data_IF_064605885393
#
_entry.id   IF_064605885393
#
_cell.length_a   1.000
_cell.length_b   1.000
_cell.length_c   1.000
_cell.angle_alpha   90.00
_cell.angle_beta   90.00
_cell.angle_gamma   90.00
#
_symmetry.space_group_name_H-M   'P 1'
#
loop_
_entity.id
_entity.type
_entity.pdbx_description
1 polymer ?
#
# COMPACT_ATOMS: atom_id res chain seq x y z
N UNK A 1 -18.25 18.34 22.88
CA UNK A 1 -19.19 17.58 21.64
C UNK A 1 -18.92 17.30 20.47
N UNK A 2 -17.54 17.60 19.44
CA UNK A 2 -17.05 16.87 18.41
C UNK A 2 -16.28 16.12 18.80
N UNK A 3 -15.09 16.54 19.39
CA UNK A 3 -14.09 16.01 19.91
C UNK A 3 -14.04 14.72 20.70
N UNK A 4 -14.83 14.97 21.58
CA UNK A 4 -15.32 13.71 22.89
C UNK A 4 -15.75 12.39 21.63
N UNK A 5 -16.89 13.01 20.85
CA UNK A 5 -17.36 11.78 19.96
C UNK A 5 -15.89 10.77 18.88
N UNK A 6 -15.27 11.95 18.66
CA UNK A 6 -14.35 11.60 17.48
C UNK A 6 -12.78 10.49 18.27
N UNK A 7 -12.46 11.28 20.30
CA UNK A 7 -11.86 10.26 20.95
C UNK A 7 -12.79 9.06 21.18
N UNK A 8 -13.78 9.29 21.51
CA UNK A 8 -15.48 7.29 21.65
C UNK A 8 -14.65 6.48 20.65
N UNK A 9 -14.89 7.02 19.67
CA UNK A 9 -14.81 5.92 18.48
C UNK A 9 -12.90 5.99 17.95
N UNK A 10 -12.30 6.29 18.31
CA UNK A 10 -10.30 6.14 18.22
C UNK A 10 -10.38 4.69 19.49
N UNK A 11 -11.32 4.85 20.40
CA UNK A 11 -10.80 4.22 21.59
C UNK A 11 -11.43 2.78 20.83
N UNK A 12 -12.76 2.94 20.62
CA UNK A 12 -13.74 1.65 20.10
C UNK A 12 -13.16 0.79 19.14
N UNK A 13 -12.17 0.91 18.60
CA UNK A 13 -11.58 -0.04 17.50
C UNK A 13 -10.98 -1.08 18.08
N UNK A 14 -12.19 -2.27 18.11
CA UNK A 14 -11.66 -3.71 18.72
C UNK A 14 -10.47 -3.95 17.89
N UNK A 15 -9.50 -4.94 18.37
CA UNK A 15 -8.41 -5.38 18.07
C UNK A 15 -8.40 -6.63 17.45
N UNK A 16 -9.36 -7.22 16.62
CA UNK A 16 -8.58 -8.54 15.61
C UNK A 16 -7.35 -8.58 15.71
N UNK A 17 -6.98 -9.67 15.73
CA UNK A 17 -5.78 -9.95 15.11
C UNK A 17 -5.93 -9.58 13.31
N UNK A 18 -4.82 -8.97 13.14
CA UNK A 18 -5.18 -8.19 11.40
C UNK A 18 -4.91 -9.46 10.38
N UNK A 19 -5.73 -9.55 9.72
CA UNK A 19 -4.88 -10.64 8.69
C UNK A 19 -3.94 -9.87 7.44
N UNK A 20 -3.03 -9.95 7.79
CA UNK A 20 -1.92 -9.25 7.08
C UNK A 20 -0.91 -10.61 6.90
N UNK A 21 -0.04 -9.99 5.56
CA UNK A 21 0.75 -11.04 5.05
C UNK A 21 2.47 -10.17 5.36
N UNK A 22 2.61 -10.22 6.61
CA UNK A 22 3.77 -9.82 6.71
C UNK A 22 4.95 -10.46 5.66
N UNK A 23 5.93 -8.87 5.45
CA UNK A 23 7.05 -9.14 4.31
C UNK A 23 7.97 -9.95 5.06
N UNK A 24 8.90 -11.07 4.22
CA UNK A 24 10.14 -11.71 4.91
C UNK A 24 11.19 -11.54 3.50
N UNK A 25 11.94 -10.31 3.70
CA UNK A 25 13.50 -10.40 2.77
C UNK A 25 13.79 -11.56 3.26
N UNK A 26 14.72 -12.29 1.61
CA UNK A 26 15.44 -13.23 1.60
C UNK A 26 16.68 -12.75 2.06
N UNK A 27 17.54 -13.47 2.72
CA UNK A 27 19.20 -13.29 2.58
C UNK A 27 19.53 -12.25 4.33
N UNK A 28 21.08 -12.20 3.84
CA UNK A 28 21.80 -11.54 4.87
C UNK A 28 21.64 -9.81 5.17
N UNK A 29 20.56 -9.74 5.61
CA UNK A 29 19.75 -8.09 5.85
C UNK A 29 20.07 -8.12 7.63
N UNK A 30 20.81 -8.20 7.82
CA UNK A 30 20.87 -7.20 9.21
C UNK A 30 20.35 -5.77 9.61
N UNK A 31 20.47 -5.63 7.95
CA UNK A 31 19.53 -4.23 7.38
C UNK A 31 17.87 -4.43 7.66
N UNK A 32 17.60 -5.73 7.30
CA UNK A 32 16.10 -5.42 6.80
C UNK A 32 15.02 -5.34 8.02
N UNK A 33 15.81 -6.04 9.72
CA UNK A 33 14.79 -5.24 10.82
C UNK A 33 15.01 -4.15 11.04
N UNK A 34 16.24 -3.23 10.77
CA UNK A 34 16.35 -1.57 10.48
C UNK A 34 15.30 -0.95 9.82
N UNK A 35 14.94 -1.80 8.94
CA UNK A 35 14.18 -1.50 7.48
C UNK A 35 12.34 -0.89 8.20
N UNK A 36 12.31 -1.93 9.10
CA UNK A 36 10.99 -1.91 9.52
C UNK A 36 11.15 -0.92 10.41
N UNK A 37 12.05 -0.68 11.57
CA UNK A 37 11.87 0.41 12.51
C UNK A 37 11.64 1.81 12.23
N UNK A 38 12.03 2.00 10.72
CA UNK A 38 11.99 3.37 10.32
C UNK A 38 10.07 3.76 10.15
N UNK A 39 8.92 2.94 10.05
CA UNK A 39 7.42 2.91 9.34
C UNK A 39 7.21 3.85 10.57
N UNK A 40 6.34 5.21 10.37
CA UNK A 40 5.94 6.58 10.60
C UNK A 40 5.27 5.44 11.52
N UNK A 41 4.24 6.01 12.89
CA UNK A 41 3.16 5.02 13.81
C UNK A 41 2.15 5.26 12.49
N UNK A 42 1.81 6.61 12.35
CA UNK A 42 0.63 6.64 11.61
C UNK A 42 0.97 6.31 10.05
N UNK A 43 -0.37 6.05 9.50
CA UNK A 43 -0.08 5.98 7.77
C UNK A 43 -1.55 6.19 7.13
N UNK A 44 -1.65 6.71 6.37
CA UNK A 44 -3.00 7.11 5.75
C UNK A 44 -3.35 6.92 4.27
N UNK A 45 -4.15 6.51 3.77
CA UNK A 45 -4.82 6.04 2.80
C UNK A 45 -5.95 6.66 2.03
N UNK A 46 -5.67 7.23 1.06
CA UNK A 46 -7.04 8.02 0.34
C UNK A 46 -7.88 6.53 -0.59
N UNK A 47 -8.56 6.58 -0.58
CA UNK A 47 -9.52 5.57 -1.20
C UNK A 47 -10.85 6.07 -2.13
N UNK A 48 -11.23 5.77 -2.99
CA UNK A 48 -12.50 5.97 -4.17
C UNK A 48 -13.43 4.60 -4.61
N UNK A 49 -14.59 4.83 -4.91
CA UNK A 49 -15.42 3.79 -5.19
C UNK A 49 -14.46 3.10 -6.51
N UNK A 50 -13.76 3.88 -7.04
CA UNK A 50 -12.87 3.51 -8.75
C UNK A 50 -11.75 3.09 -8.43
N UNK A 51 -11.07 3.23 -7.04
CA UNK A 51 -9.79 2.63 -6.69
C UNK A 51 -9.23 1.28 -7.30
N UNK A 52 -8.33 0.28 -7.42
CA UNK A 52 -7.98 -0.70 -7.77
C UNK A 52 -8.56 -1.71 -6.63
N UNK A 53 -7.67 -1.53 -6.05
CA UNK A 53 -7.94 -2.49 -4.46
C UNK A 53 -9.80 -1.79 -3.88
N UNK A 54 -9.91 -2.79 -2.44
CA UNK A 54 -11.34 -2.66 -1.96
C UNK A 54 -10.58 -2.03 -0.59
N UNK A 55 -10.77 -1.11 -0.59
CA UNK A 55 -11.00 -0.43 0.96
C UNK A 55 -12.04 -0.49 1.39
N UNK A 56 -12.24 -0.31 3.03
CA UNK A 56 -13.89 -0.08 3.53
C UNK A 56 -13.35 0.06 5.00
N UNK A 57 -14.51 0.50 5.63
CA UNK A 57 -13.68 0.62 7.45
C UNK A 57 -13.52 -0.59 8.35
N UNK A 58 -13.59 -1.82 7.45
CA UNK A 58 -13.24 -2.93 8.05
C UNK A 58 -11.79 -3.79 7.36
N UNK A 59 -11.43 -3.35 6.10
CA UNK A 59 -10.51 -4.26 5.77
C UNK A 59 -10.12 -3.28 4.37
N UNK A 60 -8.87 -3.73 3.99
CA UNK A 60 -7.84 -3.09 2.89
C UNK A 60 -7.67 -4.00 2.28
N UNK A 61 -7.75 -4.22 1.00
CA UNK A 61 -7.47 -5.31 -0.04
C UNK A 61 -6.72 -4.85 -1.40
N UNK A 62 -5.49 -5.55 -1.55
CA UNK A 62 -5.15 -5.14 -2.95
C UNK A 62 -5.73 -5.94 -3.96
N UNK A 63 -5.55 -5.19 -5.52
CA UNK A 63 -5.98 -5.80 -6.78
C UNK A 63 -5.93 -7.52 -6.47
N UNK A 64 -5.43 -8.03 -6.69
CA UNK A 64 -4.63 -9.60 -6.86
C UNK A 64 -6.09 -10.07 -5.21
N UNK A 65 -5.81 -9.69 -3.46
CA UNK A 65 -6.92 -9.96 -3.25
C UNK A 65 -8.10 -9.83 -3.08
N UNK A 66 -8.70 -8.80 -4.00
CA UNK A 66 -9.91 -8.18 -4.52
C UNK A 66 -10.23 -9.49 -5.08
N UNK A 67 -9.75 -9.91 -5.98
CA UNK A 67 -10.08 -11.16 -6.68
C UNK A 67 -9.49 -12.42 -6.24
N UNK A 68 -9.20 -12.68 -5.49
CA UNK A 68 -8.76 -13.93 -4.86
C UNK A 68 -7.76 -14.84 -5.73
N UNK A 69 -6.72 -13.50 -6.43
CA UNK A 69 -5.75 -14.61 -7.07
C UNK A 69 -5.14 -15.59 -6.30
N UNK A 70 -4.37 -16.43 -6.15
CA UNK A 70 -3.26 -17.34 -5.78
C UNK A 70 -1.87 -16.45 -4.88
N UNK A 71 -1.75 -15.65 -5.91
CA UNK A 71 -0.46 -14.44 -5.37
C UNK A 71 -0.65 -13.53 -4.63
N UNK A 72 -2.07 -13.15 -4.09
CA UNK A 72 -2.65 -12.38 -3.63
C UNK A 72 -2.05 -12.47 -1.96
N UNK A 73 -1.49 -13.86 -1.83
CA UNK A 73 -1.20 -14.54 -0.37
C UNK A 73 0.07 -14.66 -0.59
N UNK A 74 1.01 -14.55 -1.39
CA UNK A 74 2.62 -14.53 -1.73
C UNK A 74 2.99 -13.68 -1.07
N UNK A 75 3.91 -13.62 -0.65
CA UNK A 75 4.96 -12.26 0.28
C UNK A 75 5.59 -12.31 -1.58
N UNK A 76 6.09 -11.02 -1.42
CA UNK A 76 7.12 -10.58 -2.99
C UNK A 76 7.90 -11.19 -2.87
N UNK A 77 8.48 -10.94 -1.91
CA UNK A 77 10.13 -11.29 -1.48
C UNK A 77 10.17 -13.03 -1.75
N UNK A 78 9.00 -13.94 -1.57
CA UNK A 78 8.82 -15.26 -2.02
C UNK A 78 8.53 -15.38 -3.06
N UNK A 79 7.89 -14.85 -4.13
CA UNK A 79 7.62 -14.88 -5.60
C UNK A 79 8.77 -15.54 -6.11
N UNK A 80 8.28 -16.56 -7.29
CA UNK A 80 9.42 -17.33 -7.81
C UNK A 80 10.21 -16.17 -9.09
N UNK A 81 9.47 -15.70 -9.66
CA UNK A 81 9.69 -14.98 -10.62
C UNK A 81 10.21 -13.47 -10.68
N UNK A 82 11.08 -13.24 -10.31
CA UNK A 82 11.81 -11.52 -9.64
C UNK A 82 11.77 -10.91 -10.63
N UNK A 83 11.79 -11.22 -12.02
CA UNK A 83 11.78 -9.76 -13.25
C UNK A 83 10.11 -9.34 -13.42
N UNK A 84 9.32 -10.65 -13.43
CA UNK A 84 8.04 -10.05 -13.24
C UNK A 84 7.16 -9.39 -11.79
N UNK A 85 8.15 -9.73 -10.78
CA UNK A 85 7.81 -8.87 -9.89
C UNK A 85 8.26 -7.50 -9.59
N UNK A 86 9.34 -7.38 -10.05
CA UNK A 86 9.75 -6.17 -10.71
C UNK A 86 9.24 -5.37 -11.26
N UNK A 87 8.69 -5.64 -12.12
CA UNK A 87 7.67 -5.14 -13.35
C UNK A 87 6.77 -4.45 -13.22
N UNK A 88 5.78 -5.66 -12.14
CA UNK A 88 4.86 -5.15 -10.86
C UNK A 88 5.10 -4.23 -10.55
N UNK A 89 6.18 -4.43 -9.01
CA UNK A 89 6.86 -3.40 -8.35
C UNK A 89 6.84 -1.75 -8.98
N UNK A 90 7.34 -1.84 -10.16
CA UNK A 90 7.61 -0.85 -11.22
C UNK A 90 6.14 -0.21 -11.47
N UNK A 91 5.41 -1.16 -12.18
CA UNK A 91 4.04 -0.55 -12.30
C UNK A 91 3.08 0.11 -11.49
N UNK A 92 2.85 -0.47 -10.29
CA UNK A 92 2.50 -0.24 -8.86
C UNK A 92 2.92 1.02 -8.61
N UNK A 93 4.46 1.29 -8.09
CA UNK A 93 4.51 2.55 -7.82
C UNK A 93 4.80 4.17 -8.74
N UNK A 94 4.51 3.54 -10.11
CA UNK A 94 4.12 4.42 -11.77
C UNK A 94 2.59 4.38 -11.23
N UNK A 95 1.75 4.12 -10.62
CA UNK A 95 0.36 3.98 -10.73
C UNK A 95 -0.44 3.99 -12.13
N UNK A 96 0.43 3.10 -12.83
CA UNK A 96 0.37 1.90 -14.35
C UNK A 96 -0.70 0.89 -13.55
N UNK A 97 -1.72 0.98 -14.80
CA UNK A 97 -2.44 -0.21 -15.05
C UNK A 97 -1.51 -1.33 -15.12
N UNK A 98 -1.76 -2.62 -14.48
CA UNK A 98 -1.68 -3.81 -14.58
C UNK A 98 -2.53 -5.08 -14.50
N UNK A 99 -2.15 -6.43 -14.49
CA UNK A 99 -3.52 -7.73 -14.50
C UNK A 99 -2.65 -8.06 -12.72
N UNK A 100 -1.56 -8.02 -12.51
CA UNK A 100 -1.94 -8.53 -10.80
C UNK A 100 -0.78 -7.15 -9.62
N UNK A 101 -1.07 -7.05 -8.88
CA UNK A 101 -0.91 -5.99 -7.80
C UNK A 101 -0.95 -6.67 -6.53
N UNK A 102 -0.09 -6.90 -5.63
CA UNK A 102 -0.78 -7.87 -4.19
C UNK A 102 -0.17 -6.78 -3.28
N UNK A 103 -0.26 -5.31 -3.95
CA UNK A 103 0.56 -4.18 -2.55
C UNK A 103 -0.62 -3.33 -2.51
N UNK A 104 -0.80 -2.23 -1.38
CA UNK A 104 -1.44 -1.26 -1.07
C UNK A 104 -0.73 -0.07 -0.66
N UNK A 105 -0.79 1.05 -1.74
CA UNK A 105 -0.34 1.87 -1.05
C UNK A 105 -0.56 3.00 0.04
N UNK A 106 0.14 3.37 0.88
CA UNK A 106 -0.31 4.10 2.02
C UNK A 106 0.84 5.41 1.90
N UNK A 107 0.49 6.50 2.75
CA UNK A 107 1.34 7.40 2.70
C UNK A 107 2.02 7.88 4.25
N UNK A 108 2.69 8.20 4.26
CA UNK A 108 2.76 8.90 6.06
C UNK A 108 2.80 10.61 6.29
N UNK A 109 2.55 11.26 4.99
CA UNK A 109 1.79 12.66 5.34
C UNK A 109 0.48 12.69 5.01
N UNK A 110 -0.05 13.40 6.00
CA UNK A 110 -1.29 13.55 6.17
C UNK A 110 -1.61 14.75 4.90
N UNK A 111 -0.40 15.49 4.55
CA UNK A 111 -0.58 16.63 4.22
C UNK A 111 -0.91 16.69 2.54
N UNK A 112 0.15 15.17 2.54
CA UNK A 112 0.59 14.56 0.85
C UNK A 112 -1.62 13.98 0.56
N UNK A 113 -1.76 13.38 1.76
CA UNK A 113 -3.14 12.65 1.38
C UNK A 113 -4.14 13.78 1.09
N UNK A 114 -4.29 14.49 1.78
CA UNK A 114 -5.23 16.15 1.67
C UNK A 114 -4.89 16.39 0.21
N UNK A 115 -3.64 17.11 -0.12
CA UNK A 115 -3.93 17.22 -1.45
C UNK A 115 -3.96 16.17 -2.44
N UNK A 116 -3.79 14.99 -2.18
CA UNK A 116 -4.35 14.25 -3.39
C UNK A 116 -5.79 13.86 -2.96
N UNK A 117 -6.64 14.17 -2.41
CA UNK A 117 -8.27 14.18 -2.23
C UNK A 117 -8.38 15.46 -3.21
N UNK A 118 -7.75 16.15 -3.05
CA UNK A 118 -7.98 17.56 -4.15
C UNK A 118 -8.13 17.04 -5.60
N UNK A 119 -6.82 16.44 -5.56
CA UNK A 119 -6.12 15.90 -7.00
C UNK A 119 -7.20 15.19 -7.51
N UNK A 120 -7.74 13.88 -6.79
CA UNK A 120 -9.02 13.09 -7.58
C UNK A 120 -10.10 13.85 -7.42
N UNK A 121 -10.67 14.38 -6.76
CA UNK A 121 -12.21 15.43 -7.57
C UNK A 121 -11.35 15.99 -8.76
N UNK A 122 -10.62 16.41 -8.96
CA UNK A 122 -10.23 17.60 -10.15
C UNK A 122 -10.13 16.78 -11.34
N UNK A 123 -9.70 15.03 -11.01
CA UNK A 123 -9.07 14.13 -12.08
C UNK A 123 -10.13 13.71 -13.38
N UNK A 124 -9.74 13.71 -14.50
CA UNK A 124 -11.13 13.30 -15.43
C UNK A 124 -11.32 11.98 -14.77
N UNK A 125 -10.78 11.46 -14.67
CA UNK A 125 -10.58 9.59 -14.65
C UNK A 125 -11.23 9.21 -13.74
N UNK A 126 -10.81 9.83 -12.52
CA UNK A 126 -11.14 9.48 -10.95
C UNK A 126 -12.83 9.85 -10.81
N UNK A 127 -12.33 11.69 -10.83
CA UNK A 127 -13.91 12.73 -10.64
C UNK A 127 -14.88 12.47 -9.30
N UNK A 128 -14.63 11.57 -8.52
CA UNK A 128 -15.27 11.89 -7.36
C UNK A 128 -15.98 12.82 -6.60
N UNK A 129 -16.95 12.62 -6.38
CA UNK A 129 -16.99 13.92 -5.30
C UNK A 129 -16.67 13.36 -3.49
N UNK A 130 -16.49 14.42 -3.30
CA UNK A 130 -16.17 14.20 -2.11
C UNK A 130 -16.77 13.96 -1.10
N UNK A 131 -18.39 13.58 -0.93
CA UNK A 131 -18.24 12.11 -0.19
C UNK A 131 -18.14 11.02 -0.85
N UNK A 132 -17.27 10.74 -1.92
CA UNK A 132 -17.24 9.57 -2.17
C UNK A 132 -15.85 9.10 -2.23
N UNK A 133 -14.38 10.76 -1.25
CA UNK A 133 -13.57 10.31 -1.76
C UNK A 133 -13.26 9.94 0.25
N UNK A 134 -12.66 8.54 0.34
CA UNK A 134 -12.23 8.56 2.10
C UNK A 134 -11.06 8.32 2.38
N UNK A 135 -10.60 8.83 3.23
CA UNK A 135 -9.33 9.08 3.91
C UNK A 135 -9.07 8.02 5.13
N UNK A 136 -8.61 6.79 5.21
CA UNK A 136 -8.31 5.58 6.30
C UNK A 136 -7.61 6.01 6.86
N UNK A 137 -6.96 6.36 8.14
CA UNK A 137 -5.97 6.58 9.37
C UNK A 137 -5.72 4.90 9.95
N UNK A 138 -4.48 4.57 10.06
CA UNK A 138 -4.29 3.70 10.73
C UNK A 138 -2.71 4.18 11.79
N UNK A 139 -3.18 3.36 13.03
CA UNK A 139 -1.96 3.20 13.77
C UNK A 139 -1.54 2.18 13.15
N UNK A 140 0.11 2.06 13.05
CA UNK A 140 1.17 0.58 12.61
C UNK A 140 1.48 -0.24 14.09
N UNK A 141 1.32 1.03 14.91
CA UNK A 141 1.85 -0.24 16.14
C UNK A 141 0.70 -1.23 17.03
N UNK A 142 -0.42 -1.08 15.93
CA UNK A 142 -1.42 -2.43 16.17
C UNK A 142 -1.65 -3.33 15.17
N UNK A 143 -0.24 -3.31 14.25
CA UNK A 143 0.05 -4.37 13.42
C UNK A 143 0.94 -5.21 13.84
N UNK A 144 1.36 -6.31 13.39
CA UNK A 144 2.72 -6.93 13.41
C UNK A 144 3.77 -6.62 12.92
N UNK A 145 5.12 -7.08 13.07
CA UNK A 145 6.16 -6.19 12.43
C UNK A 145 6.34 -6.75 10.92
N UNK A 146 6.50 -5.95 10.35
CA UNK A 146 6.72 -6.38 8.96
C UNK A 146 5.49 -6.40 7.94
N UNK A 147 4.69 -5.98 8.26
CA UNK A 147 3.10 -5.56 7.69
C UNK A 147 3.42 -4.57 6.58
N UNK A 148 4.56 -3.48 6.81
CA UNK A 148 4.44 -2.30 6.42
C UNK A 148 6.17 -2.15 5.98
N UNK A 149 6.41 -2.10 4.91
CA UNK A 149 7.72 -1.61 4.19
C UNK A 149 7.57 -0.46 3.05
N UNK A 150 8.72 0.17 3.28
CA UNK A 150 8.82 1.54 2.57
C UNK A 150 9.32 1.24 1.07
N UNK A 151 8.76 1.62 -0.09
CA UNK A 151 8.46 1.73 -1.43
C UNK A 151 10.50 1.95 -1.39
N UNK A 152 11.24 2.43 -1.08
CA UNK A 152 12.70 2.60 -1.33
C UNK A 152 13.31 1.18 -1.05
N UNK A 153 12.91 0.88 -0.03
CA UNK A 153 13.34 -0.64 0.58
C UNK A 153 13.37 -2.08 -0.71
N UNK A 154 12.02 -1.50 -0.97
CA UNK A 154 11.80 -2.60 -2.07
C UNK A 154 12.00 -2.36 -3.62
N UNK A 155 12.31 -1.10 -3.62
CA UNK A 155 13.08 -0.51 -5.10
C UNK A 155 14.58 -1.04 -4.98
N UNK A 156 14.99 -1.09 -4.12
CA UNK A 156 16.68 -1.57 -3.58
C UNK A 156 17.01 -2.97 -4.10
N UNK A 157 15.81 -4.10 -3.23
CA UNK A 157 15.56 -5.35 -3.54
C UNK A 157 15.40 -5.46 -5.31
N UNK A 158 15.18 -4.70 -5.62
CA UNK A 158 14.55 -5.42 -7.02
C UNK A 158 15.05 -4.97 -8.12
N UNK A 159 16.03 -3.61 -7.85
CA UNK A 159 16.97 -2.79 -8.72
C UNK A 159 17.47 -3.46 -9.51
N UNK A 160 18.29 -5.04 -9.22
CA UNK A 160 18.99 -5.70 -10.29
C UNK A 160 18.11 -6.63 -11.27
N UNK A 161 16.86 -6.57 -10.98
CA UNK A 161 16.04 -7.34 -11.51
C UNK A 161 15.27 -6.89 -13.03
N UNK A 162 14.90 -5.63 -12.92
CA UNK A 162 14.37 -4.28 -13.52
C UNK A 162 15.71 -3.83 -15.19
N UNK A 163 17.15 -5.01 -14.98
CA UNK A 163 17.60 -4.61 -15.94
C UNK A 163 16.99 -5.51 -17.07
N UNK A 164 16.29 -5.38 -17.76
CA UNK A 164 15.84 -5.76 -18.97
C UNK A 164 14.91 -5.00 -19.94
N UNK A 165 15.69 -4.10 -20.76
CA UNK A 165 15.57 -3.33 -22.03
C UNK A 165 15.36 -1.79 -21.48
N UNK A 166 16.00 -0.95 -22.37
CA UNK A 166 15.47 0.68 -22.48
C UNK A 166 14.23 0.96 -23.13
N UNK A 167 13.21 1.19 -21.93
CA UNK A 167 11.91 1.26 -22.42
C UNK A 167 12.14 3.29 -22.21
N UNK A 168 11.93 3.71 -23.55
CA UNK A 168 11.45 5.33 -23.56
C UNK A 168 10.85 5.90 -22.38
N UNK A 169 10.99 6.72 -21.48
CA UNK A 169 10.28 7.42 -20.41
C UNK A 169 9.98 8.55 -21.10
N UNK A 170 8.44 8.26 -20.69
CA UNK A 170 7.23 8.89 -20.82
C UNK A 170 7.58 10.00 -19.78
N UNK A 171 8.09 11.00 -19.91
CA UNK A 171 8.32 12.08 -18.67
C UNK A 171 7.33 12.03 -18.12
N UNK A 172 6.28 11.24 -16.55
CA UNK A 172 5.07 11.93 -16.29
C UNK A 172 5.59 11.49 -14.99
N UNK A 173 5.81 12.40 -14.18
CA UNK A 173 5.84 12.91 -12.50
C UNK A 173 6.32 11.95 -11.23
N UNK A 174 7.36 11.62 -11.10
CA UNK A 174 7.36 10.29 -10.52
C UNK A 174 7.21 11.32 -8.92
N UNK A 175 6.63 10.44 -7.90
CA UNK A 175 7.03 10.52 -6.55
C UNK A 175 6.96 11.95 -5.61
N UNK A 176 5.64 12.26 -5.29
CA UNK A 176 6.12 13.44 -3.63
C UNK A 176 5.28 12.31 -2.72
N UNK A 177 5.62 10.92 -2.35
CA UNK A 177 4.53 10.57 -1.58
C UNK A 177 5.60 8.96 -0.89
N UNK A 178 5.85 9.34 0.28
CA UNK A 178 6.72 8.24 0.82
C UNK A 178 5.30 7.00 1.09
N UNK A 179 5.53 6.23 0.14
CA UNK A 179 4.68 4.89 -0.21
C UNK A 179 5.38 4.08 0.72
N UNK A 180 4.23 3.82 1.89
CA UNK A 180 4.38 2.27 2.90
C UNK A 180 3.56 1.33 2.03
N UNK A 181 4.35 0.21 1.76
CA UNK A 181 3.36 -0.73 1.25
C UNK A 181 3.09 -1.63 1.82
N UNK A 182 1.61 -2.20 2.27
CA UNK A 182 0.70 -3.27 3.11
C UNK A 182 0.58 -4.22 1.90
N UNK A 183 1.02 -6.10 2.38
CA UNK A 183 0.72 -6.41 2.05
C UNK A 183 -0.99 -7.46 2.54
N UNK A 184 -1.66 -7.67 1.79
CA UNK A 184 -3.03 -8.25 2.32
C UNK A 184 -3.71 -9.35 2.15
N UNK A 185 -4.14 -10.24 2.87
CA UNK A 185 -4.72 -11.17 2.88
C UNK A 185 -6.09 -11.46 3.06
N UNK A 186 -6.41 -12.78 2.57
CA UNK A 186 -8.37 -13.12 2.97
C UNK A 186 -8.49 -14.87 3.57
N UNK A 187 -8.73 -15.07 4.56
CA UNK A 187 -9.08 -16.10 4.82
C UNK A 187 -10.69 -16.41 5.18
N UNK A 188 -11.43 -17.09 4.24
CA UNK A 188 -12.65 -17.30 4.68
C UNK A 188 -12.72 -18.24 6.20
N UNK A 189 -13.87 -17.87 7.09
CA UNK A 189 -14.06 -19.03 8.61
C UNK A 189 -13.87 -20.21 8.10
#
# INVERSE_FOLDING_TARGET
MSLDILQYQLQNLSVFDPECLPFRPTGDSERGHKAFDAVPRYLFRVFTPKSQGKTNESWTKSMDARYEVADSKVDIFARPNKQRTAEMLYRHLRWLEGPEDNLVSWTSSLLFALAYIFHLHANKRDGSSYDNIQLCVIDTSSFPEAVFLRDMDLIRAYLVYGISKPYAAKEGTASLGIITLESTYHKEP
#
